data_IF_587419417475
#
_entry.id   IF_587419417475
#
_cell.length_a   1.000
_cell.length_b   1.000
_cell.length_c   1.000
_cell.angle_alpha   90.00
_cell.angle_beta   90.00
_cell.angle_gamma   90.00
#
_symmetry.space_group_name_H-M   'P 1'
#
loop_
_entity.id
_entity.type
_entity.pdbx_description
1 polymer ?
2 polymer ?
3 non-polymer ?
#
# COMPACT_ATOMS: atom_id res chain seq x y z
N UNK A 5 -8.66 -19.64 11.96
CA UNK A 5 -8.69 -18.18 12.02
C UNK A 5 -9.88 -17.55 11.28
N UNK A 6 -10.03 -16.24 11.39
CA UNK A 6 -11.03 -15.50 10.62
C UNK A 6 -10.53 -14.09 10.30
N UNK A 7 -10.86 -13.60 9.11
CA UNK A 7 -10.24 -12.38 8.62
C UNK A 7 -11.29 -11.30 8.39
N UNK A 8 -10.94 -10.09 8.81
CA UNK A 8 -11.81 -8.95 8.61
C UNK A 8 -11.60 -8.41 7.21
N UNK A 9 -12.66 -7.88 6.63
CA UNK A 9 -12.54 -7.24 5.33
C UNK A 9 -11.69 -5.97 5.46
N UNK A 10 -10.89 -5.66 4.43
CA UNK A 10 -10.13 -4.42 4.43
C UNK A 10 -11.02 -3.25 4.08
N UNK A 11 -10.55 -2.04 4.34
CA UNK A 11 -11.25 -0.85 3.88
C UNK A 11 -10.33 -0.06 2.96
N UNK A 12 -10.89 0.39 1.84
CA UNK A 12 -10.13 1.07 0.80
C UNK A 12 -10.91 2.27 0.28
N UNK A 13 -10.20 3.36 0.01
CA UNK A 13 -10.81 4.59 -0.46
C UNK A 13 -9.77 5.33 -1.29
N UNK A 14 -10.23 6.28 -2.08
CA UNK A 14 -9.35 7.16 -2.83
C UNK A 14 -9.52 8.59 -2.35
N UNK A 15 -8.50 9.40 -2.58
CA UNK A 15 -8.63 10.83 -2.36
C UNK A 15 -7.94 11.61 -3.48
N UNK A 16 -8.44 12.84 -3.75
CA UNK A 16 -8.02 13.61 -4.92
C UNK A 16 -6.62 14.25 -4.91
N UNK A 17 -5.95 14.44 -3.77
CA UNK A 17 -4.81 15.38 -3.83
C UNK A 17 -3.52 14.62 -4.02
N UNK A 18 -3.22 14.40 -5.29
CA UNK A 18 -2.15 13.49 -5.67
C UNK A 18 -0.81 14.21 -5.73
N UNK A 19 -0.82 15.42 -6.29
CA UNK A 19 0.38 16.23 -6.38
C UNK A 19 0.93 16.46 -4.98
N UNK A 20 0.06 16.89 -4.07
CA UNK A 20 0.48 17.17 -2.70
C UNK A 20 1.03 15.89 -2.06
N UNK A 21 0.26 14.81 -2.13
CA UNK A 21 0.71 13.54 -1.57
C UNK A 21 2.10 13.20 -2.07
N UNK A 22 2.31 13.28 -3.37
CA UNK A 22 3.59 12.88 -3.93
C UNK A 22 4.70 13.80 -3.42
N UNK A 23 4.43 15.11 -3.36
CA UNK A 23 5.42 16.05 -2.85
C UNK A 23 5.81 15.68 -1.42
N UNK A 24 4.82 15.45 -0.56
CA UNK A 24 5.10 15.08 0.83
C UNK A 24 5.96 13.81 0.87
N UNK A 25 5.52 12.77 0.16
CA UNK A 25 6.25 11.51 0.08
C UNK A 25 7.69 11.70 -0.38
N UNK A 26 7.85 12.57 -1.36
CA UNK A 26 9.14 12.79 -2.00
C UNK A 26 10.13 13.51 -1.07
N UNK A 27 9.65 13.97 0.09
CA UNK A 27 10.54 14.56 1.09
C UNK A 27 11.27 13.46 1.85
N UNK A 28 10.99 12.21 1.47
CA UNK A 28 11.78 11.06 1.88
C UNK A 28 12.07 10.22 0.63
N UNK A 29 13.34 9.84 0.44
CA UNK A 29 13.75 9.15 -0.79
C UNK A 29 13.57 7.63 -0.73
N UNK A 30 13.44 7.07 0.47
CA UNK A 30 13.25 5.62 0.62
C UNK A 30 11.78 5.25 0.47
N UNK A 31 10.93 6.26 0.28
CA UNK A 31 9.50 6.04 0.11
C UNK A 31 9.10 6.00 -1.37
N UNK A 32 10.08 6.07 -2.26
CA UNK A 32 9.82 6.06 -3.70
C UNK A 32 10.48 4.84 -4.34
N UNK A 33 9.64 4.00 -4.94
CA UNK A 33 10.06 2.76 -5.58
C UNK A 33 9.95 2.89 -7.09
N UNK A 34 10.90 2.30 -7.81
CA UNK A 34 10.79 2.16 -9.25
C UNK A 34 10.51 0.70 -9.53
N UNK A 35 9.34 0.42 -10.10
CA UNK A 35 9.01 -0.94 -10.48
C UNK A 35 9.36 -1.14 -11.95
N UNK A 36 10.30 -2.04 -12.22
CA UNK A 36 10.75 -2.28 -13.57
C UNK A 36 9.66 -2.82 -14.46
N UNK A 37 9.85 -2.70 -15.77
CA UNK A 37 8.92 -3.28 -16.72
C UNK A 37 8.90 -4.78 -16.51
N UNK A 38 7.70 -5.35 -16.52
CA UNK A 38 7.51 -6.78 -16.31
C UNK A 38 7.83 -7.34 -14.93
N UNK A 39 7.99 -6.46 -13.95
CA UNK A 39 8.45 -6.88 -12.63
C UNK A 39 7.45 -6.60 -11.53
N UNK A 40 7.67 -7.28 -10.41
CA UNK A 40 6.80 -7.19 -9.25
C UNK A 40 7.61 -6.94 -8.00
N UNK A 41 7.30 -5.83 -7.32
CA UNK A 41 7.98 -5.49 -6.08
C UNK A 41 7.07 -5.82 -4.90
N UNK A 42 7.58 -6.59 -3.95
CA UNK A 42 6.82 -6.94 -2.76
C UNK A 42 7.36 -6.15 -1.57
N UNK A 43 6.49 -5.38 -0.92
CA UNK A 43 6.85 -4.64 0.29
C UNK A 43 6.37 -5.43 1.51
N UNK A 44 7.33 -5.84 2.35
CA UNK A 44 7.04 -6.62 3.55
C UNK A 44 6.87 -5.71 4.76
N UNK A 45 5.65 -5.64 5.29
CA UNK A 45 5.36 -4.78 6.44
C UNK A 45 4.95 -5.65 7.62
N UNK A 46 5.88 -5.84 8.57
CA UNK A 46 5.53 -6.61 9.76
C UNK A 46 4.53 -5.86 10.62
N UNK A 47 3.70 -6.62 11.32
CA UNK A 47 2.75 -6.08 12.25
C UNK A 47 3.48 -5.50 13.43
N UNK A 48 3.13 -4.27 13.81
CA UNK A 48 3.71 -3.65 14.98
C UNK A 48 3.10 -4.24 16.23
N UNK A 49 3.91 -4.36 17.28
CA UNK A 49 3.40 -4.86 18.55
C UNK A 49 2.46 -3.84 19.20
N UNK A 50 2.71 -2.56 18.94
CA UNK A 50 1.97 -1.47 19.56
C UNK A 50 0.74 -1.11 18.74
N UNK A 51 0.37 -1.94 17.77
CA UNK A 51 -0.79 -1.62 16.96
C UNK A 51 -1.62 -2.81 16.53
N UNK A 52 -2.88 -2.52 16.24
CA UNK A 52 -3.87 -3.48 15.77
C UNK A 52 -4.25 -3.33 14.29
N UNK A 53 -3.70 -2.33 13.61
CA UNK A 53 -4.10 -2.04 12.23
C UNK A 53 -2.94 -1.68 11.34
N UNK A 54 -3.08 -2.05 10.08
CA UNK A 54 -2.20 -1.59 9.03
C UNK A 54 -2.94 -0.54 8.23
N UNK A 55 -2.22 0.52 7.90
CA UNK A 55 -2.71 1.55 7.02
C UNK A 55 -1.74 1.71 5.88
N UNK A 56 -2.24 1.84 4.65
CA UNK A 56 -1.37 2.12 3.51
C UNK A 56 -1.92 3.24 2.64
N UNK A 57 -1.01 4.02 2.06
CA UNK A 57 -1.32 4.93 0.96
C UNK A 57 -0.33 4.77 -0.17
N UNK A 58 -0.77 4.97 -1.40
CA UNK A 58 0.17 4.94 -2.52
C UNK A 58 -0.34 5.62 -3.79
N UNK A 59 0.60 5.98 -4.67
CA UNK A 59 0.27 6.59 -5.95
C UNK A 59 1.37 6.33 -6.96
N UNK A 60 1.06 6.56 -8.22
CA UNK A 60 2.05 6.45 -9.29
C UNK A 60 2.06 7.64 -10.24
N UNK A 61 3.10 7.70 -11.06
CA UNK A 61 3.17 8.66 -12.15
C UNK A 61 2.71 8.08 -13.48
N UNK A 62 1.74 8.77 -14.07
CA UNK A 62 1.38 8.68 -15.48
C UNK A 62 0.97 7.33 -16.02
N UNK A 63 0.65 6.37 -15.15
CA UNK A 63 0.26 5.02 -15.58
C UNK A 63 -0.24 4.25 -14.37
N UNK A 64 -1.09 3.25 -14.62
CA UNK A 64 -1.64 2.49 -13.51
C UNK A 64 -0.60 1.49 -13.04
N UNK A 65 -0.96 0.72 -12.02
CA UNK A 65 -0.17 -0.41 -11.58
C UNK A 65 -1.10 -1.36 -10.86
N UNK A 66 -0.77 -2.64 -10.88
CA UNK A 66 -1.51 -3.62 -10.11
C UNK A 66 -1.15 -3.48 -8.65
N UNK A 67 -2.15 -3.50 -7.77
CA UNK A 67 -1.90 -3.47 -6.33
C UNK A 67 -2.73 -4.51 -5.61
N UNK A 68 -2.12 -5.17 -4.64
CA UNK A 68 -2.81 -6.17 -3.85
C UNK A 68 -2.12 -6.40 -2.53
N UNK A 69 -2.76 -7.17 -1.66
CA UNK A 69 -2.24 -7.36 -0.32
C UNK A 69 -2.48 -8.76 0.20
N UNK A 70 -1.44 -9.30 0.81
CA UNK A 70 -1.48 -10.63 1.40
C UNK A 70 -0.96 -10.55 2.82
N UNK A 71 -1.33 -11.54 3.62
CA UNK A 71 -0.86 -11.64 5.00
C UNK A 71 -0.13 -12.96 5.23
N UNK A 72 1.11 -12.86 5.69
CA UNK A 72 1.99 -14.01 5.94
C UNK A 72 2.14 -14.32 7.43
N UNK A 73 1.56 -15.44 7.84
CA UNK A 73 1.55 -15.84 9.24
C UNK A 73 2.91 -16.24 9.80
N UNK A 74 3.28 -15.62 10.92
CA UNK A 74 4.52 -15.93 11.63
C UNK A 74 4.19 -16.32 13.07
N UNK A 112 5.97 -22.71 2.15
CA UNK A 112 6.29 -23.02 3.54
C UNK A 112 5.34 -22.30 4.52
N UNK A 113 5.13 -20.98 4.36
CA UNK A 113 4.22 -20.24 5.26
C UNK A 113 2.78 -20.17 4.78
N UNK A 114 1.91 -19.60 5.61
CA UNK A 114 0.49 -19.48 5.28
C UNK A 114 0.19 -18.08 4.78
N UNK A 115 -0.61 -17.99 3.72
CA UNK A 115 -0.96 -16.70 3.15
C UNK A 115 -2.47 -16.53 3.04
N UNK A 116 -2.95 -15.37 3.48
CA UNK A 116 -4.34 -15.01 3.26
C UNK A 116 -4.38 -13.82 2.32
N UNK A 117 -5.47 -13.71 1.57
CA UNK A 117 -5.58 -12.68 0.56
C UNK A 117 -6.45 -11.56 1.13
N UNK A 118 -5.80 -10.48 1.54
CA UNK A 118 -6.52 -9.34 2.10
C UNK A 118 -7.14 -8.51 0.97
N UNK A 119 -6.30 -8.09 0.03
CA UNK A 119 -6.78 -7.36 -1.13
C UNK A 119 -6.33 -8.09 -2.38
N UNK A 120 -7.26 -8.30 -3.32
CA UNK A 120 -6.84 -9.02 -4.52
C UNK A 120 -6.00 -8.12 -5.39
N UNK A 121 -5.02 -8.68 -6.09
CA UNK A 121 -4.24 -7.88 -7.02
C UNK A 121 -5.12 -7.50 -8.21
N UNK A 122 -5.21 -6.19 -8.45
CA UNK A 122 -5.97 -5.62 -9.55
C UNK A 122 -5.28 -4.33 -9.95
N UNK A 123 -5.33 -4.00 -11.24
CA UNK A 123 -4.86 -2.71 -11.72
C UNK A 123 -5.71 -1.56 -11.16
N UNK A 124 -5.02 -0.57 -10.61
CA UNK A 124 -5.66 0.59 -10.00
C UNK A 124 -5.24 1.86 -10.70
N UNK A 125 -6.17 2.79 -10.96
CA UNK A 125 -5.72 4.04 -11.55
C UNK A 125 -5.31 4.91 -10.39
N UNK A 126 -4.06 4.71 -9.97
CA UNK A 126 -3.45 5.46 -8.88
C UNK A 126 -2.48 6.50 -9.43
N UNK A 127 -2.47 6.63 -10.75
CA UNK A 127 -1.80 7.75 -11.40
C UNK A 127 -2.70 8.98 -11.40
N UNK A 128 -4.01 8.74 -11.41
CA UNK A 128 -5.05 9.77 -11.31
C UNK A 128 -5.48 10.19 -9.87
N UNK A 129 -5.59 9.22 -8.96
CA UNK A 129 -5.99 9.48 -7.57
C UNK A 129 -5.04 8.79 -6.58
N UNK A 130 -5.01 9.27 -5.34
CA UNK A 130 -4.29 8.57 -4.28
C UNK A 130 -5.15 7.40 -3.80
N UNK A 131 -4.56 6.20 -3.78
CA UNK A 131 -5.25 5.01 -3.28
C UNK A 131 -4.78 4.73 -1.88
N UNK A 132 -5.68 4.24 -1.04
CA UNK A 132 -5.35 4.06 0.36
C UNK A 132 -6.23 3.01 0.99
N UNK A 133 -5.82 2.52 2.15
CA UNK A 133 -6.65 1.58 2.86
C UNK A 133 -6.17 1.19 4.24
N UNK A 134 -7.01 0.38 4.88
CA UNK A 134 -6.72 -0.15 6.20
C UNK A 134 -7.17 -1.61 6.35
N UNK A 135 -6.47 -2.34 7.21
CA UNK A 135 -6.93 -3.67 7.58
C UNK A 135 -6.56 -3.95 9.02
N UNK A 136 -7.53 -4.45 9.78
CA UNK A 136 -7.27 -4.93 11.12
C UNK A 136 -6.38 -6.17 11.14
N UNK A 137 -5.35 -6.14 11.99
CA UNK A 137 -4.44 -7.26 12.13
C UNK A 137 -5.24 -8.53 12.42
N UNK A 138 -5.12 -9.56 11.56
CA UNK A 138 -5.65 -10.88 11.95
C UNK A 138 -4.81 -11.55 13.03
N UNK A 139 -3.56 -11.12 13.18
CA UNK A 139 -2.67 -11.67 14.18
C UNK A 139 -1.23 -11.27 13.91
N UNK A 140 -0.30 -11.92 14.61
CA UNK A 140 1.12 -11.65 14.43
C UNK A 140 1.57 -12.19 13.08
N UNK A 141 2.26 -11.36 12.30
CA UNK A 141 2.70 -11.79 11.00
C UNK A 141 3.33 -10.67 10.21
N UNK A 142 3.36 -10.85 8.89
CA UNK A 142 3.90 -9.85 7.99
C UNK A 142 2.95 -9.62 6.82
N UNK A 143 2.72 -8.35 6.51
CA UNK A 143 1.87 -7.97 5.40
C UNK A 143 2.70 -7.91 4.15
N UNK A 144 2.12 -8.36 3.05
CA UNK A 144 2.80 -8.30 1.76
C UNK A 144 2.04 -7.39 0.81
N UNK A 145 2.61 -6.22 0.55
CA UNK A 145 2.07 -5.30 -0.45
C UNK A 145 2.68 -5.64 -1.78
N UNK A 146 1.83 -5.98 -2.74
CA UNK A 146 2.27 -6.36 -4.07
C UNK A 146 2.04 -5.21 -5.01
N UNK A 147 3.12 -4.61 -5.47
CA UNK A 147 3.04 -3.65 -6.56
C UNK A 147 3.44 -4.41 -7.82
N UNK A 148 2.46 -4.64 -8.67
CA UNK A 148 2.57 -5.60 -9.75
C UNK A 148 2.54 -4.96 -11.13
N UNK A 149 3.71 -4.88 -11.76
CA UNK A 149 3.89 -4.32 -13.10
C UNK A 149 4.07 -5.39 -14.21
N UNK A 150 3.87 -6.64 -13.86
CA UNK A 150 4.21 -7.77 -14.74
C UNK A 150 3.56 -7.76 -16.14
N UNK A 151 2.46 -7.03 -16.30
CA UNK A 151 1.75 -6.95 -17.58
C UNK A 151 2.28 -5.84 -18.48
N UNK A 152 3.22 -5.06 -17.95
CA UNK A 152 3.75 -3.90 -18.66
C UNK A 152 5.04 -4.24 -19.38
N UNK A 153 4.98 -4.27 -20.71
CA UNK A 153 6.17 -4.57 -21.49
C UNK A 153 7.21 -3.46 -21.46
N UNK A 154 6.79 -2.25 -21.82
CA UNK A 154 7.72 -1.16 -22.05
C UNK A 154 7.85 -0.09 -20.95
N UNK A 155 6.96 -0.09 -19.97
CA UNK A 155 6.89 1.03 -19.02
C UNK A 155 7.27 0.64 -17.60
N UNK A 156 8.29 1.31 -17.07
CA UNK A 156 8.57 1.27 -15.64
C UNK A 156 7.43 1.98 -14.92
N UNK A 157 7.33 1.78 -13.61
CA UNK A 157 6.36 2.52 -12.81
C UNK A 157 7.03 3.14 -11.60
N UNK A 158 6.67 4.39 -11.34
CA UNK A 158 7.18 5.12 -10.19
C UNK A 158 6.13 5.08 -9.10
N UNK A 159 6.46 4.43 -7.99
CA UNK A 159 5.51 4.22 -6.92
C UNK A 159 5.88 5.05 -5.71
N UNK A 160 4.92 5.85 -5.26
CA UNK A 160 5.04 6.61 -4.02
C UNK A 160 4.13 5.96 -2.99
N UNK A 161 4.68 5.59 -1.83
CA UNK A 161 3.88 4.87 -0.84
C UNK A 161 4.24 5.17 0.62
N UNK A 162 3.26 4.96 1.49
CA UNK A 162 3.42 5.05 2.93
C UNK A 162 2.67 3.90 3.55
N UNK A 163 3.27 3.28 4.56
CA UNK A 163 2.57 2.33 5.40
C UNK A 163 2.60 2.78 6.86
N UNK A 164 1.50 2.58 7.56
CA UNK A 164 1.39 2.97 8.96
C UNK A 164 0.81 1.84 9.81
N UNK A 165 0.96 1.99 11.13
CA UNK A 165 0.19 1.21 12.10
C UNK A 165 -0.61 2.15 13.03
N UNK A 166 -1.69 1.64 13.62
CA UNK A 166 -2.47 2.40 14.60
C UNK A 166 -3.28 1.45 15.48
N UNK A 167 -3.80 1.98 16.57
CA UNK A 167 -4.66 1.23 17.48
C UNK A 167 -6.12 1.45 17.12
N UNK B 1 10.94 -9.67 -9.02
CA UNK B 1 11.19 -10.53 -7.83
C UNK B 1 11.77 -9.78 -6.63
N UNK B 2 11.95 -8.47 -6.75
CA UNK B 2 12.52 -7.68 -5.66
C UNK B 2 11.61 -7.63 -4.42
N UNK B 3 12.23 -7.61 -3.24
CA UNK B 3 11.52 -7.62 -1.97
C UNK B 3 12.09 -6.58 -1.00
N UNK B 4 11.25 -5.63 -0.59
CA UNK B 4 11.61 -4.54 0.32
C UNK B 4 11.03 -4.75 1.71
N UNK B 5 11.74 -4.32 2.74
CA UNK B 5 11.23 -4.42 4.10
C UNK B 5 11.02 -3.02 4.69
N UNK B 6 9.76 -2.71 4.97
CA UNK B 6 9.39 -1.42 5.51
C UNK B 6 8.86 -1.57 6.92
N UNK B 7 9.28 -0.67 7.78
CA UNK B 7 8.78 -0.62 9.14
C UNK B 7 7.69 0.44 9.20
N UNK B 8 6.45 0.03 9.52
CA UNK B 8 5.37 1.01 9.53
C UNK B 8 5.57 2.08 10.60
N UNK B 9 5.00 3.25 10.36
CA UNK B 9 5.12 4.38 11.28
C UNK B 9 3.79 4.59 12.00
N UNK B 10 3.84 5.12 13.22
CA UNK B 10 2.60 5.37 13.94
C UNK B 10 1.76 6.42 13.22
N UNK B 11 0.52 6.07 12.92
CA UNK B 11 -0.41 6.99 12.30
C UNK B 11 -0.69 8.14 13.25
N UNK B 12 -0.69 9.37 12.72
CA UNK B 12 -0.83 10.58 13.53
C UNK B 12 -2.07 11.34 13.13
N UNK B 13 -2.54 12.22 14.01
CA UNK B 13 -3.74 12.99 13.74
C UNK B 13 -3.54 13.80 12.47
N UNK B 14 -2.34 14.35 12.29
CA UNK B 14 -2.02 15.08 11.07
C UNK B 14 -2.19 14.18 9.85
N UNK B 15 -1.48 13.05 9.82
CA UNK B 15 -1.54 12.13 8.68
C UNK B 15 -3.00 11.88 8.34
N UNK B 16 -3.74 11.40 9.34
CA UNK B 16 -5.14 11.03 9.19
C UNK B 16 -6.01 12.15 8.64
N UNK B 17 -5.61 13.40 8.85
CA UNK B 17 -6.41 14.52 8.36
C UNK B 17 -6.42 14.51 6.85
N UNK B 18 -5.22 14.52 6.28
CA UNK B 18 -5.03 14.55 4.84
C UNK B 18 -5.76 13.39 4.19
N UNK B 19 -5.50 12.19 4.71
CA UNK B 19 -6.05 10.94 4.17
C UNK B 19 -7.55 10.97 4.03
N UNK B 20 -8.17 11.63 4.99
CA UNK B 20 -9.61 11.71 5.04
C UNK B 20 -10.18 12.82 4.16
N UNK B 21 -9.35 13.79 3.82
CA UNK B 21 -9.87 14.97 3.15
C UNK B 21 -10.38 14.58 1.75
N UNK B 22 -11.67 14.83 1.53
CA UNK B 22 -12.35 14.51 0.28
C UNK B 22 -12.23 13.02 -0.12
N UNK B 23 -12.29 12.15 0.89
CA UNK B 23 -12.21 10.71 0.66
C UNK B 23 -13.43 10.17 -0.09
N UNK B 24 -13.17 9.30 -1.05
CA UNK B 24 -14.24 8.58 -1.74
C UNK B 24 -13.96 7.08 -1.58
N UNK B 25 -15.00 6.27 -1.30
CA UNK B 25 -14.72 4.85 -1.08
C UNK B 25 -14.35 4.05 -2.35
N UNK B 26 -14.01 2.77 -2.15
CA UNK B 26 -13.63 1.85 -3.22
C UNK B 26 -13.97 0.41 -2.81
N UNK B 27 -14.33 -0.42 -3.79
CA UNK B 27 -14.59 -1.84 -3.54
C UNK B 27 -13.72 -2.67 -4.47
N UNK B 28 -13.63 -3.96 -4.19
CA UNK B 28 -12.82 -4.87 -4.98
C UNK B 28 -13.49 -6.24 -5.11
X LIG C 1 -4.61 -18.97 -0.64
X LIG C 1 -5.06 -17.57 -0.44
X LIG C 1 -6.50 -17.32 -0.49
X LIG C 1 -7.33 -18.42 0.06
X LIG C 1 -8.77 -18.09 -0.25
X LIG C 1 -5.54 -20.10 -0.16
X LIG C 1 -5.22 -21.20 -0.80
X LIG C 1 -3.39 -19.15 0.07
X LIG C 1 -4.44 -16.77 -1.50
X LIG C 1 -6.80 -16.16 0.35
X LIG C 1 -7.00 -19.73 -0.48
X LIG C 1 -9.05 -16.81 0.28
#
# INVERSE_FOLDING_TARGET
MESLPVIAAPSMWTRPQIRDFKEKIRQDSDSVITVGRGEVVTVRVPTHEEGSYLFWEFATDNYDIGFGVYFEWTDSPNTAVSVHVSESSEHDDEEEEENISSEEKAKKNANKPVLDEIVPVYRRDCHEEVYAGSHQYPGRGVYLLKFDNSYSLWRSKSVYYRVYYTR
GLTIEAEPTELSYQDALEMLAESKPVSTTLSFER
BGC C2 C3 C4 C5 C6 C1 O1 O2 O3 O4 O5 O6
#
